data_IF_719923978346
#
_entry.id   IF_719923978346
#
_cell.length_a   1.000
_cell.length_b   1.000
_cell.length_c   1.000
_cell.angle_alpha   90.00
_cell.angle_beta   90.00
_cell.angle_gamma   90.00
#
_symmetry.space_group_name_H-M   'P 1'
#
loop_
_entity.id
_entity.type
_entity.pdbx_description
1 polymer ?
#
# COMPACT_ATOMS: atom_id res chain seq x y z
N UNK A 1 18.67 -51.28 -27.36
CA UNK A 1 17.49 -51.13 -26.48
C UNK A 1 17.34 -49.93 -25.22
N UNK A 2 17.61 -48.98 -25.57
CA UNK A 2 17.85 -47.54 -24.59
C UNK A 2 17.32 -45.97 -25.33
N UNK A 3 16.19 -46.28 -26.34
CA UNK A 3 15.39 -45.02 -26.66
C UNK A 3 14.21 -44.34 -26.02
N UNK A 4 13.20 -44.65 -25.34
CA UNK A 4 12.13 -44.85 -24.77
C UNK A 4 12.01 -43.97 -23.14
N UNK A 5 13.21 -44.84 -22.35
CA UNK A 5 13.18 -43.92 -21.13
C UNK A 5 13.58 -42.52 -21.10
N UNK A 6 14.02 -41.43 -21.93
CA UNK A 6 13.81 -40.46 -21.62
C UNK A 6 12.78 -39.64 -22.14
N UNK A 7 11.47 -40.57 -22.81
CA UNK A 7 10.28 -39.27 -22.95
C UNK A 7 9.47 -39.85 -21.40
N UNK A 8 9.53 -40.30 -20.44
CA UNK A 8 8.63 -40.56 -19.56
C UNK A 8 9.07 -39.60 -18.81
N UNK A 9 10.38 -38.49 -18.28
CA UNK A 9 10.34 -37.66 -17.18
C UNK A 9 10.18 -36.46 -17.43
N UNK A 10 9.57 -35.92 -19.17
CA UNK A 10 9.02 -34.86 -19.13
C UNK A 10 7.76 -34.32 -18.81
N UNK A 11 7.21 -35.45 -17.86
CA UNK A 11 5.30 -35.51 -17.32
C UNK A 11 5.66 -34.95 -16.00
N UNK A 12 6.82 -34.88 -15.28
CA UNK A 12 7.22 -34.12 -13.90
C UNK A 12 7.81 -33.43 -13.35
N UNK A 13 7.50 -32.29 -14.46
CA UNK A 13 8.24 -30.85 -14.14
C UNK A 13 6.73 -29.85 -14.56
N UNK A 14 5.56 -30.25 -13.98
CA UNK A 14 4.95 -28.95 -13.77
C UNK A 14 4.38 -28.58 -12.73
N UNK A 15 5.45 -28.68 -11.56
CA UNK A 15 4.41 -28.29 -10.08
C UNK A 15 4.27 -27.09 -11.01
N UNK A 16 2.90 -26.53 -11.47
CA UNK A 16 2.41 -25.51 -11.39
C UNK A 16 2.67 -24.13 -10.31
N UNK A 17 3.74 -23.81 -10.84
CA UNK A 17 3.91 -22.23 -9.78
C UNK A 17 2.89 -21.86 -9.77
N UNK A 18 2.66 -21.02 -8.59
CA UNK A 18 1.31 -20.11 -8.77
C UNK A 18 1.42 -18.98 -9.03
N UNK A 19 1.56 -18.93 -9.99
CA UNK A 19 2.35 -17.30 -11.11
C UNK A 19 1.27 -16.51 -10.58
N UNK A 20 1.34 -15.46 -10.68
CA UNK A 20 0.48 -13.85 -10.84
C UNK A 20 -0.03 -14.05 -12.25
N UNK A 21 -1.30 -13.31 -12.46
CA UNK A 21 -1.66 -13.26 -13.78
C UNK A 21 -1.46 -12.60 -14.29
N UNK A 22 -0.31 -11.50 -14.49
CA UNK A 22 -0.16 -10.16 -15.09
C UNK A 22 -0.61 -9.48 -15.79
N UNK A 23 -1.92 -10.13 -17.18
CA UNK A 23 -2.95 -9.20 -17.88
C UNK A 23 -3.83 -8.66 -16.90
N UNK A 24 -3.97 -9.11 -15.41
CA UNK A 24 -5.09 -8.62 -14.55
C UNK A 24 -4.55 -6.66 -14.51
N UNK A 25 -3.15 -6.55 -14.75
CA UNK A 25 -2.19 -5.54 -13.92
C UNK A 25 -1.91 -4.68 -15.17
N UNK A 26 -2.23 -3.64 -15.32
CA UNK A 26 -1.61 -1.99 -16.03
C UNK A 26 -0.88 -1.48 -15.30
N UNK A 27 0.57 -1.92 -15.53
CA UNK A 27 1.55 -1.25 -14.70
C UNK A 27 2.88 -0.13 -15.69
N UNK A 28 2.46 0.55 -14.70
CA UNK A 28 2.88 2.08 -14.85
C UNK A 28 4.56 2.01 -13.80
N UNK A 29 5.56 3.08 -14.11
CA UNK A 29 6.45 3.48 -12.94
C UNK A 29 6.35 3.83 -11.54
N UNK A 30 5.01 4.24 -11.48
CA UNK A 30 4.40 4.60 -10.25
C UNK A 30 3.23 3.90 -9.57
N UNK A 31 2.13 3.57 -10.34
CA UNK A 31 0.98 2.87 -10.28
C UNK A 31 0.92 1.86 -10.63
N UNK A 32 -0.41 0.96 -10.67
CA UNK A 32 -0.86 -0.32 -10.76
C UNK A 32 -2.07 -0.20 -10.71
N UNK A 33 -2.10 -0.32 -11.84
CA UNK A 33 -4.13 -0.74 -12.15
C UNK A 33 -4.48 -1.75 -11.79
N UNK A 34 -4.98 -2.69 -10.91
CA UNK A 34 -5.96 -3.61 -10.98
C UNK A 34 -7.23 -3.61 -11.90
N UNK A 35 -7.07 -4.02 -13.07
CA UNK A 35 -8.72 -4.26 -13.66
C UNK A 35 -9.92 -5.19 -13.40
N UNK A 36 -9.95 -5.96 -12.45
CA UNK A 36 -10.74 -6.80 -12.06
C UNK A 36 -11.14 -6.08 -10.58
N UNK A 37 -10.46 -5.47 -9.44
CA UNK A 37 -10.88 -4.90 -8.63
C UNK A 37 -11.29 -3.46 -8.88
N UNK A 38 -11.11 -2.65 -9.94
CA UNK A 38 -11.15 -1.31 -10.09
C UNK A 38 -10.65 -0.57 -9.42
N UNK A 39 -9.22 -1.22 -8.54
CA UNK A 39 -8.34 -0.12 -7.40
C UNK A 39 -7.23 -0.22 -8.42
N UNK A 40 -6.67 0.78 -7.71
CA UNK A 40 -5.05 1.46 -8.40
C UNK A 40 -4.17 1.08 -6.89
N UNK A 41 -3.61 0.64 -7.31
CA UNK A 41 -2.56 0.68 -6.01
C UNK A 41 -0.91 1.57 -6.25
N UNK A 42 0.08 2.07 -5.68
CA UNK A 42 0.67 2.22 -5.62
C UNK A 42 1.84 1.04 -6.10
N UNK A 43 3.34 1.36 -7.16
CA UNK A 43 3.58 0.48 -7.74
C UNK A 43 4.50 -0.08 -6.60
N UNK A 44 5.23 0.70 -5.88
CA UNK A 44 5.82 0.19 -4.46
C UNK A 44 4.76 0.24 -3.09
N UNK A 45 5.48 -0.50 -1.97
CA UNK A 45 5.38 0.22 -0.43
C UNK A 45 6.30 0.64 -0.41
N UNK A 46 6.31 1.41 1.25
CA UNK A 46 7.03 2.10 1.71
C UNK A 46 8.16 2.06 2.31
N UNK A 47 8.47 0.08 1.85
CA UNK A 47 10.07 -0.18 2.50
C UNK A 47 10.49 -0.29 3.80
N UNK A 48 9.69 0.43 4.63
CA UNK A 48 10.02 0.81 6.06
C UNK A 48 8.91 0.30 7.00
N UNK A 49 9.30 0.14 8.20
CA UNK A 49 8.53 -0.72 8.83
C UNK A 49 7.69 0.63 9.56
N UNK A 50 6.55 0.49 9.74
CA UNK A 50 5.42 1.88 10.61
C UNK A 50 4.88 1.42 11.63
N UNK A 51 4.18 2.21 12.31
CA UNK A 51 3.16 2.06 13.52
C UNK A 51 1.86 2.33 12.12
N UNK A 52 1.01 2.20 13.02
CA UNK A 52 -0.60 2.07 12.32
C UNK A 52 -0.77 3.52 11.92
N UNK A 53 -0.32 4.27 12.58
CA UNK A 53 -0.87 5.43 12.24
C UNK A 53 -0.14 6.35 11.56
N UNK A 54 1.60 6.39 11.53
CA UNK A 54 2.21 6.57 10.46
C UNK A 54 1.97 5.83 8.95
N UNK A 55 1.75 5.01 8.98
CA UNK A 55 1.17 3.79 7.81
C UNK A 55 -0.29 4.90 6.92
N UNK A 56 -1.03 5.21 8.01
CA UNK A 56 -2.65 5.63 7.26
C UNK A 56 -1.83 7.34 6.46
N UNK A 57 -0.97 7.93 7.37
CA UNK A 57 0.03 8.99 7.26
C UNK A 57 0.68 8.81 5.81
N UNK A 58 1.15 8.02 5.83
CA UNK A 58 2.53 7.72 4.51
C UNK A 58 1.34 7.35 3.09
N UNK A 59 0.08 6.92 3.38
CA UNK A 59 -0.70 6.54 2.08
C UNK A 59 -1.26 8.17 2.09
N UNK A 60 -1.84 8.72 3.33
CA UNK A 60 -2.51 9.75 2.64
C UNK A 60 -1.68 10.63 2.14
N UNK A 61 -0.60 11.02 2.62
CA UNK A 61 0.54 11.60 1.42
C UNK A 61 1.50 11.17 0.11
N UNK A 62 1.03 10.37 -0.11
CA UNK A 62 1.63 9.21 -1.20
C UNK A 62 0.67 10.12 -2.48
N UNK A 63 1.81 10.66 -3.40
CA UNK A 63 1.77 11.36 -4.65
C UNK A 63 2.33 10.57 -5.89
N UNK A 64 1.77 9.26 -6.05
CA UNK A 64 2.22 8.62 -7.23
C UNK A 64 1.39 8.64 -8.05
N UNK A 65 1.74 8.97 -9.31
CA UNK A 65 1.07 9.30 -10.53
C UNK A 65 0.28 10.13 -11.24
N UNK A 66 0.48 11.23 -9.72
CA UNK A 66 0.06 12.70 -9.87
C UNK A 66 -1.26 12.46 -9.41
N UNK A 67 -1.89 11.55 -8.47
CA UNK A 67 -2.89 11.10 -7.72
C UNK A 67 -3.09 12.02 -6.69
N UNK A 68 -4.12 12.57 -6.11
CA UNK A 68 -3.79 12.97 -4.25
C UNK A 68 -4.75 12.56 -3.52
N UNK A 69 -5.72 11.19 -3.96
CA UNK A 69 -6.80 10.61 -3.21
C UNK A 69 -6.40 9.59 -2.52
N UNK A 70 -5.15 9.14 -2.37
CA UNK A 70 -4.71 8.33 -1.75
C UNK A 70 -4.95 7.58 -0.60
N UNK A 71 -5.09 6.65 0.01
CA UNK A 71 -5.24 5.75 1.07
C UNK A 71 -4.75 4.99 1.41
N UNK A 72 -5.28 4.28 2.84
CA UNK A 72 -4.87 3.06 3.59
C UNK A 72 -5.81 2.05 2.73
N UNK A 73 -5.48 0.84 2.20
CA UNK A 73 -5.95 -0.28 1.99
C UNK A 73 -7.39 -0.82 3.40
N UNK A 74 -8.51 -1.29 2.57
CA UNK A 74 -8.86 -2.08 3.58
C UNK A 74 -8.65 -3.47 3.74
N UNK A 75 -8.98 -4.17 4.17
CA UNK A 75 -8.89 -5.80 4.69
C UNK A 75 -9.64 -6.72 3.40
N UNK A 76 -10.64 -6.26 2.65
CA UNK A 76 -11.38 -6.59 1.73
C UNK A 76 -10.21 -6.58 0.74
N UNK A 77 -9.96 -5.30 0.37
CA UNK A 77 -8.58 -4.72 -0.91
C UNK A 77 -7.61 -5.44 -1.09
N UNK A 78 -7.05 -5.66 0.11
CA UNK A 78 -5.93 -6.15 0.54
C UNK A 78 -5.82 -8.03 -0.21
N UNK A 79 -7.37 -8.70 0.37
CA UNK A 79 -7.87 -9.79 0.21
C UNK A 79 -7.52 -10.06 -1.69
N UNK A 80 -8.07 -9.40 -2.21
CA UNK A 80 -8.19 -9.41 -3.71
C UNK A 80 -6.56 -9.36 -4.13
N UNK A 81 -5.78 -8.58 -3.77
CA UNK A 81 -4.35 -8.54 -3.93
C UNK A 81 -3.80 -10.14 -4.00
N UNK A 82 -3.93 -10.77 -2.55
CA UNK A 82 -4.23 -12.25 -1.84
C UNK A 82 -4.47 -13.08 -3.35
N UNK A 83 -6.16 -13.21 -3.28
CA UNK A 83 -6.46 -13.80 -4.53
C UNK A 83 -5.45 -13.83 -5.92
N UNK A 84 -5.26 -12.85 -6.41
CA UNK A 84 -3.82 -12.43 -7.20
C UNK A 84 -2.76 -13.19 -7.13
N UNK A 85 -2.99 -13.17 -5.79
CA UNK A 85 -1.61 -14.26 -5.41
C UNK A 85 -0.56 -13.44 -5.52
N UNK A 86 -0.36 -12.08 -5.13
CA UNK A 86 0.59 -10.77 -5.35
C UNK A 86 1.23 -10.97 -3.58
N UNK A 87 2.45 -11.08 -3.89
CA UNK A 87 3.29 -11.55 -2.93
C UNK A 87 4.69 -10.28 -2.52
N UNK A 88 5.39 -10.41 -1.27
CA UNK A 88 6.93 -9.71 -1.46
C UNK A 88 7.65 -10.69 -2.73
N UNK A 89 8.52 -9.88 -3.24
CA UNK A 89 9.23 -9.66 -4.64
C UNK A 89 8.35 -9.90 -5.80
N UNK A 90 7.39 -9.70 -5.61
CA UNK A 90 6.23 -9.92 -6.51
C UNK A 90 6.60 -8.72 -7.97
N UNK A 91 6.81 -8.63 -9.15
CA UNK A 91 7.51 -8.10 -10.51
C UNK A 91 6.09 -7.74 -11.00
N UNK A 92 5.03 -7.40 -9.73
CA UNK A 92 3.75 -6.37 -10.76
C UNK A 92 3.62 -5.21 -9.43
N UNK A 93 3.46 -5.64 -8.05
CA UNK A 93 3.79 -4.49 -7.03
C UNK A 93 5.20 -4.53 -6.29
N UNK A 94 6.10 -3.68 -6.48
CA UNK A 94 7.31 -3.90 -5.35
C UNK A 94 6.80 -4.18 -4.03
N UNK A 95 6.46 -4.85 -3.60
CA UNK A 95 6.42 -5.18 -2.01
C UNK A 95 7.91 -5.63 -1.53
N UNK A 96 7.83 -5.07 -0.60
CA UNK A 96 9.68 -5.60 0.73
C UNK A 96 9.18 -6.20 1.86
N UNK A 97 7.77 -5.93 2.15
CA UNK A 97 6.93 -7.02 3.63
C UNK A 97 5.98 -7.46 3.18
N UNK A 98 5.42 -9.11 3.70
CA UNK A 98 4.07 -9.77 3.17
C UNK A 98 3.21 -9.33 4.21
N UNK A 99 3.29 -8.10 4.97
CA UNK A 99 2.54 -7.73 6.01
C UNK A 99 2.32 -6.54 5.68
N UNK A 100 0.88 -6.15 5.45
CA UNK A 100 0.58 -5.20 4.97
C UNK A 100 -1.00 -4.66 6.03
N UNK A 101 -0.36 -3.14 6.52
CA UNK A 101 -1.48 -2.95 7.45
C UNK A 101 -2.85 -2.14 6.59
N UNK A 102 -4.40 -2.87 7.11
CA UNK A 102 -5.26 -2.11 6.82
C UNK A 102 -5.50 -1.52 7.72
N UNK A 103 -6.94 -0.57 6.99
CA UNK A 103 -7.57 0.49 7.80
C UNK A 103 -8.63 0.52 8.41
N UNK A 104 -8.46 -0.63 8.82
CA UNK A 104 -10.10 -1.15 9.87
C UNK A 104 -9.11 -1.42 11.48
N UNK A 105 -9.88 -0.73 12.65
CA UNK A 105 -9.09 -0.52 13.73
C UNK A 105 -10.10 -1.43 14.76
N UNK A 106 -9.62 -2.03 15.57
CA UNK A 106 -10.62 -2.91 17.25
C UNK A 106 -9.92 -2.32 18.20
N UNK A 107 -10.42 -1.28 18.93
CA UNK A 107 -9.63 -0.55 20.63
C UNK A 107 -8.42 -0.59 20.20
N UNK A 108 -7.45 -0.80 20.87
CA UNK A 108 -5.98 -0.39 20.29
C UNK A 108 -5.40 -1.36 19.50
N UNK A 109 -5.76 -2.00 18.68
CA UNK A 109 -5.17 -2.41 17.59
C UNK A 109 -5.89 -2.50 16.40
N UNK A 110 -4.99 -2.31 14.73
CA UNK A 110 -5.62 -2.63 13.54
C UNK A 110 -5.44 -3.43 12.87
N UNK A 111 -5.71 -3.62 11.85
CA UNK A 111 -5.86 -4.84 11.14
C UNK A 111 -4.53 -5.18 10.29
N UNK A 112 -4.17 -6.07 9.44
CA UNK A 112 -3.16 -6.17 8.26
C UNK A 112 -3.52 -7.56 7.65
N UNK A 113 -2.54 -7.88 6.80
CA UNK A 113 -2.96 -8.86 6.51
C UNK A 113 -1.68 -8.99 5.66
N UNK A 114 -1.79 -10.65 5.68
CA UNK A 114 -0.25 -11.12 5.55
C UNK A 114 -0.49 -12.15 3.91
N UNK A 115 0.20 -11.46 3.11
CA UNK A 115 0.33 -11.70 1.35
C UNK A 115 0.41 -13.14 1.42
N UNK A 116 1.37 -13.63 1.60
CA UNK A 116 1.64 -15.31 1.47
C UNK A 116 1.29 -15.82 2.28
N UNK A 117 0.93 -15.37 3.51
CA UNK A 117 -0.01 -16.95 4.57
C UNK A 117 -1.53 -16.71 4.12
N UNK A 118 -1.76 -15.42 3.30
CA UNK A 118 -3.63 -15.36 2.77
C UNK A 118 -4.19 -15.52 3.43
N UNK A 119 -4.08 -14.26 5.00
CA UNK A 119 -4.76 -14.24 5.86
C UNK A 119 -4.27 -12.73 6.20
N UNK A 120 -5.23 -12.59 7.42
CA UNK A 120 -5.47 -11.15 7.65
C UNK A 120 -5.64 -11.11 9.39
N UNK A 121 -5.14 -10.37 10.39
CA UNK A 121 -4.95 -10.14 11.72
C UNK A 121 -5.05 -8.80 12.17
N UNK A 122 -5.06 -8.85 13.24
CA UNK A 122 -4.92 -7.81 14.53
C UNK A 122 -3.56 -7.67 15.22
N UNK A 123 -2.64 -6.22 14.88
CA UNK A 123 -1.71 -6.21 15.54
C UNK A 123 -1.77 -4.87 16.47
N UNK A 124 -1.37 -4.04 17.22
CA UNK A 124 -1.16 -2.75 18.05
C UNK A 124 -1.02 -2.07 17.29
N UNK A 125 -1.47 -1.05 17.55
CA UNK A 125 -1.29 0.54 16.29
C UNK A 125 -0.01 0.80 16.71
N UNK A 126 0.62 0.68 17.86
CA UNK A 126 2.00 1.51 18.45
C UNK A 126 3.34 0.37 18.30
N UNK A 127 2.64 -0.82 17.49
CA UNK A 127 4.20 -1.52 17.13
C UNK A 127 4.61 -1.39 15.39
N UNK A 128 5.77 -1.01 15.64
CA UNK A 128 6.09 -0.64 14.32
C UNK A 128 7.21 -1.91 13.98
N UNK A 129 6.76 -3.13 13.39
CA UNK A 129 7.58 -4.49 13.10
C UNK A 129 7.34 -4.88 11.66
N UNK A 130 7.82 -4.86 10.38
CA UNK A 130 7.85 -5.55 9.52
C UNK A 130 6.37 -5.10 8.55
N UNK A 131 5.54 -4.08 8.78
CA UNK A 131 4.25 -3.83 8.28
C UNK A 131 4.41 -2.64 7.51
N UNK A 132 3.69 -2.43 6.29
CA UNK A 132 4.28 -1.49 5.02
C UNK A 132 2.72 -1.19 5.00
N UNK A 133 2.87 -0.12 4.69
CA UNK A 133 1.88 0.90 3.72
C UNK A 133 2.36 0.57 2.40
N UNK A 134 0.81 0.24 1.86
CA UNK A 134 0.52 0.11 0.29
C UNK A 134 -0.54 1.15 -0.07
N UNK A 135 -0.29 2.01 -0.04
CA UNK A 135 -1.26 3.04 -1.10
C UNK A 135 -2.56 2.62 -2.18
N UNK A 136 -3.62 2.52 -1.51
CA UNK A 136 -4.57 2.42 -3.15
C UNK A 136 -5.94 3.66 -3.12
N UNK A 137 -6.22 3.70 -4.47
CA UNK A 137 -7.03 4.81 -4.45
C UNK A 137 -8.48 4.04 -5.32
N UNK A 138 -9.67 4.53 -5.34
CA UNK A 138 -10.43 4.22 -6.32
C UNK A 138 -10.18 4.58 -7.47
N UNK A 139 -10.73 4.66 -9.22
CA UNK A 139 -10.88 4.65 -10.10
C UNK A 139 -11.62 5.57 -10.56
N UNK A 140 -13.21 5.28 -10.03
CA UNK A 140 -14.47 5.40 -10.71
C UNK A 140 -14.58 7.04 -9.73
N UNK A 141 -14.33 8.02 -10.55
CA UNK A 141 -14.70 9.36 -9.87
C UNK A 141 -16.38 9.59 -9.77
N UNK A 142 -16.91 9.85 -9.17
CA UNK A 142 -18.50 9.51 -8.94
C UNK A 142 -18.56 10.78 -9.63
N UNK A 143 -19.06 11.01 -10.86
CA UNK A 143 -20.16 12.17 -11.09
C UNK A 143 -21.32 12.83 -10.32
N UNK A 144 -21.37 13.24 -8.91
CA UNK A 144 -22.64 13.73 -8.75
C UNK A 144 -22.71 15.04 -8.94
N UNK A 145 -24.11 15.20 -9.88
CA UNK A 145 -24.44 16.74 -10.81
C UNK A 145 -25.13 17.56 -9.88
N UNK A 146 -24.66 18.26 -9.60
CA UNK A 146 -25.05 19.63 -9.33
C UNK A 146 -26.38 19.69 -8.54
N UNK A 147 -26.25 20.44 -7.34
CA UNK A 147 -27.74 21.41 -6.87
C UNK A 147 -26.63 22.48 -5.88
N UNK A 148 -27.81 23.61 -6.09
CA UNK A 148 -27.24 25.01 -5.51
C UNK A 148 -26.79 24.73 -4.20
N UNK A 149 -25.24 25.07 -3.08
CA UNK A 149 -25.32 26.05 -1.73
C UNK A 149 -23.66 26.12 -2.48
N UNK A 150 -23.93 27.27 -1.84
CA UNK A 150 -22.36 28.69 -1.68
C UNK A 150 -21.24 27.32 -0.70
N UNK A 151 -20.34 26.93 -2.01
CA UNK A 151 -19.26 26.08 -1.58
C UNK A 151 -18.62 26.69 -0.91
N UNK A 152 -18.22 26.13 0.79
CA UNK A 152 -17.31 26.39 2.25
C UNK A 152 -15.98 26.24 0.60
N UNK A 153 -15.13 27.19 1.52
CA UNK A 153 -13.68 27.59 0.65
C UNK A 153 -13.02 26.32 0.55
N UNK A 154 -13.02 26.04 -1.11
CA UNK A 154 -12.27 24.84 -1.73
C UNK A 154 -10.57 24.88 -0.83
N UNK A 155 -10.69 24.37 0.66
CA UNK A 155 -9.37 23.81 1.08
C UNK A 155 -8.17 23.36 0.03
N UNK A 156 -7.99 24.10 -0.13
CA UNK A 156 -6.52 23.33 -1.10
C UNK A 156 -5.53 22.13 -0.56
N UNK A 157 -4.93 21.37 -1.08
CA UNK A 157 -4.53 20.17 -1.09
C UNK A 157 -3.23 20.13 -0.06
N UNK A 158 -2.79 19.56 0.39
CA UNK A 158 -1.88 19.73 2.16
C UNK A 158 -0.27 20.41 1.79
N UNK A 159 -0.02 21.55 2.07
CA UNK A 159 0.51 21.98 2.27
C UNK A 159 2.15 21.76 3.40
N UNK A 160 3.45 22.35 2.57
CA UNK A 160 4.75 21.81 3.62
C UNK A 160 4.35 22.03 4.82
N UNK A 161 3.83 22.98 5.39
CA UNK A 161 3.10 23.71 7.18
C UNK A 161 2.79 22.57 7.24
N UNK A 162 1.47 21.82 7.01
CA UNK A 162 0.74 20.62 7.13
C UNK A 162 1.74 19.35 7.54
N UNK A 163 2.54 18.97 6.36
CA UNK A 163 4.02 17.98 6.72
C UNK A 163 4.64 18.59 7.96
N UNK A 164 4.85 19.59 8.22
CA UNK A 164 5.99 20.10 9.05
C UNK A 164 4.90 20.01 10.15
N UNK A 165 3.61 20.51 10.40
CA UNK A 165 2.82 20.04 11.43
C UNK A 165 2.92 18.67 11.89
N UNK A 166 2.72 17.69 11.19
CA UNK A 166 2.61 16.64 11.41
C UNK A 166 3.75 15.85 12.26
N UNK A 167 4.61 16.04 11.11
CA UNK A 167 6.22 15.51 12.39
C UNK A 167 6.75 16.39 13.44
N UNK A 168 6.32 17.54 13.50
CA UNK A 168 5.88 18.17 14.82
C UNK A 168 5.56 17.26 15.83
N UNK A 169 4.04 17.01 15.41
CA UNK A 169 3.21 16.69 16.50
C UNK A 169 3.83 15.46 16.87
N UNK A 170 4.00 14.34 15.65
CA UNK A 170 4.73 13.09 16.27
C UNK A 170 6.24 13.17 17.51
N UNK A 171 6.83 14.11 17.13
CA UNK A 171 7.82 14.36 18.21
C UNK A 171 7.47 14.76 19.44
N UNK A 172 6.38 15.49 18.88
CA UNK A 172 5.68 16.20 20.53
C UNK A 172 5.45 15.23 21.76
N UNK A 173 4.19 14.16 20.96
CA UNK A 173 4.15 13.20 21.03
C UNK A 173 4.85 11.63 21.87
N UNK A 174 6.63 11.96 21.90
CA UNK A 174 7.63 10.80 21.34
C UNK A 174 6.96 9.92 20.51
N UNK A 175 6.79 9.98 19.80
CA UNK A 175 6.58 8.59 18.38
C UNK A 175 7.67 8.35 17.07
N UNK A 176 8.36 9.62 17.43
CA UNK A 176 9.69 9.62 16.59
C UNK A 176 10.41 10.23 17.67
N UNK A 177 12.06 9.66 17.44
CA UNK A 177 13.82 10.32 17.86
C UNK A 177 13.19 11.97 17.24
N UNK A 178 14.44 12.45 18.09
CA UNK A 178 14.42 13.66 18.12
C UNK A 178 15.65 13.66 16.65
N UNK A 179 16.23 12.62 16.08
CA UNK A 179 17.29 11.94 15.01
C UNK A 179 16.33 11.94 13.68
N UNK A 180 14.98 10.84 14.23
CA UNK A 180 14.41 10.99 12.63
C UNK A 180 13.54 12.10 12.53
N UNK A 181 12.69 13.01 13.81
CA UNK A 181 12.35 14.00 13.19
C UNK A 181 13.32 15.53 12.65
N UNK A 182 14.38 15.21 13.08
CA UNK A 182 14.88 16.15 12.15
C UNK A 182 15.30 15.74 10.16
N UNK A 183 16.05 14.16 10.30
CA UNK A 183 15.78 13.71 9.68
C UNK A 183 14.32 14.21 8.53
N UNK A 184 13.41 13.32 8.66
CA UNK A 184 11.96 13.62 8.42
C UNK A 184 11.62 14.97 8.12
N UNK A 185 11.70 16.15 8.85
CA UNK A 185 12.13 17.52 8.14
C UNK A 185 12.65 18.37 7.43
N UNK A 186 13.98 18.02 7.27
CA UNK A 186 15.09 18.31 6.52
C UNK A 186 14.68 17.76 4.86
N UNK A 187 14.33 15.85 4.83
CA UNK A 187 14.07 15.55 3.77
C UNK A 187 12.26 16.51 3.02
N UNK A 188 11.23 17.06 3.85
CA UNK A 188 10.18 17.82 3.40
C UNK A 188 10.53 19.33 2.88
N UNK A 189 11.62 19.25 3.83
CA UNK A 189 11.78 20.90 3.17
C UNK A 189 13.00 20.92 2.05
N UNK A 190 13.75 20.06 1.43
CA UNK A 190 14.59 19.65 0.16
C UNK A 190 13.50 19.58 -0.71
N UNK A 191 12.40 19.61 -0.56
CA UNK A 191 11.25 19.23 -1.89
C UNK A 191 10.56 20.84 -2.06
N UNK A 192 10.78 22.06 -1.87
CA UNK A 192 11.18 23.28 -1.89
C UNK A 192 12.04 23.73 -2.69
#
# INVERSE_FOLDING_TARGET
MQKWLIILCLVLISGCADEVDKTQFDINNQTVLDTKSELMWAHSDNSESLTWQEAVEYCESYNGGGYEDWRMPKKSELQTLIESKIKKDSDVINITSNLIWASETDDSKAAFCHLANRGCSWMERVISISLRALPVRDTKVEIQTVENAAAPPVVRPQSTEQRLQVITHLHKQQLITDEEYERKKAAILDEI
#
